data_IF_037317616706
#
_entry.id   IF_037317616706
#
_cell.length_a   1.000
_cell.length_b   1.000
_cell.length_c   1.000
_cell.angle_alpha   90.00
_cell.angle_beta   90.00
_cell.angle_gamma   90.00
#
_symmetry.space_group_name_H-M   'P 1'
#
loop_
_entity.id
_entity.type
_entity.pdbx_description
1 polymer ?
#
# COMPACT_ATOMS: atom_id res chain seq x y z
N UNK A 1 -24.13 -13.53 -10.97
CA UNK A 1 -22.84 -13.74 -10.27
C UNK A 1 -22.99 -12.34 -9.27
N UNK A 2 -22.40 -12.91 -8.09
CA UNK A 2 -22.01 -12.01 -6.76
C UNK A 2 -20.39 -12.17 -6.97
N UNK A 3 -19.99 -10.66 -7.37
CA UNK A 3 -18.32 -10.77 -7.30
C UNK A 3 -17.76 -10.98 -6.33
N UNK A 4 -17.29 -11.50 -5.47
CA UNK A 4 -16.25 -12.01 -3.81
C UNK A 4 -15.48 -11.13 -3.57
N UNK A 5 -15.79 -9.91 -2.92
CA UNK A 5 -15.16 -8.66 -2.46
C UNK A 5 -13.96 -9.55 -1.17
N UNK A 6 -12.72 -8.74 -1.68
CA UNK A 6 -11.78 -9.22 -0.72
C UNK A 6 -11.42 -8.27 0.31
N UNK A 7 -10.98 -8.78 1.25
CA UNK A 7 -10.67 -7.65 1.88
C UNK A 7 -8.90 -7.91 2.52
N UNK A 8 -7.92 -7.19 2.67
CA UNK A 8 -6.41 -7.14 3.28
C UNK A 8 -6.26 -6.37 4.76
N UNK A 9 -7.03 -7.14 6.15
CA UNK A 9 -6.02 -6.65 7.27
C UNK A 9 -4.58 -6.32 7.26
N UNK A 10 -4.26 -5.30 7.97
CA UNK A 10 -2.67 -4.94 7.46
C UNK A 10 -2.38 -3.97 8.21
N UNK A 11 -1.62 -4.15 9.33
CA UNK A 11 -1.07 -3.06 10.84
C UNK A 11 0.28 -3.14 10.04
N UNK A 12 0.60 -1.58 10.55
CA UNK A 12 1.80 -0.96 10.36
C UNK A 12 2.13 -0.38 11.47
N UNK A 13 3.56 -0.06 11.90
CA UNK A 13 4.07 0.20 13.05
C UNK A 13 4.60 1.80 12.30
N UNK A 14 4.14 3.05 13.40
CA UNK A 14 4.67 4.22 12.68
C UNK A 14 5.98 4.23 13.74
N UNK A 15 6.73 5.73 12.93
CA UNK A 15 8.08 6.09 13.52
C UNK A 15 7.41 6.51 14.70
N UNK A 16 6.51 6.89 15.48
CA UNK A 16 6.65 7.00 16.95
C UNK A 16 5.24 5.79 17.34
N UNK A 17 5.76 4.63 17.19
CA UNK A 17 5.79 2.79 17.46
C UNK A 17 3.72 2.94 17.80
N UNK A 18 3.06 4.13 17.21
CA UNK A 18 1.74 3.57 16.86
C UNK A 18 1.92 2.37 16.05
N UNK A 19 0.41 1.70 16.22
CA UNK A 19 -0.21 0.42 15.61
C UNK A 19 -0.89 1.35 14.80
N UNK A 20 -1.15 1.23 13.18
CA UNK A 20 -2.01 1.27 12.62
C UNK A 20 -2.68 0.26 11.75
N UNK A 21 -3.98 0.05 11.78
CA UNK A 21 -4.61 -0.77 11.48
C UNK A 21 -5.85 -0.61 10.37
N UNK A 22 -5.46 -1.15 9.16
CA UNK A 22 -6.19 -1.15 7.36
C UNK A 22 -6.95 -1.55 7.48
N UNK A 23 -7.77 -2.12 7.22
CA UNK A 23 -8.15 -3.04 6.20
C UNK A 23 -8.79 -2.73 4.77
N UNK A 24 -8.20 -2.94 4.03
CA UNK A 24 -8.04 -2.41 2.51
C UNK A 24 -8.94 -3.41 1.76
N UNK A 25 -10.03 -2.53 0.99
CA UNK A 25 -10.97 -3.50 -0.12
C UNK A 25 -9.87 -3.61 -1.15
N UNK A 26 -9.57 -5.04 -1.84
CA UNK A 26 -9.09 -5.57 -2.73
C UNK A 26 -9.48 -5.17 -4.33
N UNK A 27 -8.71 -4.84 -5.51
CA UNK A 27 -9.30 -5.15 -6.79
C UNK A 27 -9.95 -6.24 -6.86
N UNK A 28 -11.18 -6.36 -7.61
CA UNK A 28 -11.26 -7.10 -8.55
C UNK A 28 -10.49 -8.65 -9.01
N UNK A 29 -9.51 -7.69 -9.67
CA UNK A 29 -8.63 -8.37 -10.75
C UNK A 29 -7.47 -9.26 -9.33
N UNK A 30 -8.16 -8.81 -8.20
CA UNK A 30 -6.51 -9.76 -7.35
C UNK A 30 -6.81 -11.18 -6.63
N UNK A 31 -6.00 -12.02 -7.02
CA UNK A 31 -6.00 -13.38 -6.89
C UNK A 31 -6.02 -13.79 -5.69
N UNK A 32 -5.08 -12.85 -4.85
CA UNK A 32 -4.28 -13.63 -3.75
C UNK A 32 -4.44 -12.23 -2.69
N UNK A 33 -5.00 -12.41 -1.38
CA UNK A 33 -4.80 -10.97 -0.44
C UNK A 33 -2.98 -11.77 0.18
N UNK A 34 -2.60 -13.17 0.23
CA UNK A 34 -1.41 -13.17 1.35
C UNK A 34 -0.54 -12.64 0.28
N UNK A 35 -0.67 -12.67 -0.76
CA UNK A 35 0.64 -12.39 -2.11
C UNK A 35 1.10 -11.16 -2.08
N UNK A 36 -0.69 -10.43 -1.98
CA UNK A 36 -0.02 -9.14 -1.46
C UNK A 36 0.29 -8.63 -0.28
N UNK A 37 0.43 -9.15 0.52
CA UNK A 37 0.53 -8.72 2.18
C UNK A 37 2.36 -9.10 2.35
N UNK A 38 2.86 -10.32 1.39
CA UNK A 38 4.05 -10.15 1.06
C UNK A 38 5.09 -9.22 0.19
N UNK A 39 4.20 -8.91 -0.98
CA UNK A 39 4.84 -8.04 -1.49
C UNK A 39 4.79 -6.38 -0.68
N UNK A 40 3.75 -6.04 -0.61
CA UNK A 40 4.15 -4.91 0.15
C UNK A 40 4.92 -4.92 1.33
N UNK A 41 5.14 -5.79 2.15
CA UNK A 41 5.79 -5.88 3.58
C UNK A 41 7.28 -5.79 2.84
N UNK A 42 7.75 -6.60 2.01
CA UNK A 42 8.92 -6.56 1.02
C UNK A 42 9.43 -5.40 0.75
N UNK A 43 8.50 -4.52 -0.09
CA UNK A 43 8.50 -3.40 -0.92
C UNK A 43 8.39 -2.41 0.71
N UNK A 44 7.82 -2.24 1.60
CA UNK A 44 7.79 -1.10 2.47
C UNK A 44 9.27 -1.19 3.45
N UNK A 45 9.58 -2.23 3.37
CA UNK A 45 11.17 -3.02 4.03
C UNK A 45 12.15 -2.53 3.22
N UNK A 46 12.20 -2.74 2.09
CA UNK A 46 13.31 -2.05 0.70
C UNK A 46 12.97 -0.59 1.07
N UNK A 47 12.10 -0.19 0.31
CA UNK A 47 12.23 1.69 0.75
C UNK A 47 12.63 2.03 2.51
N UNK A 48 12.13 1.52 3.44
CA UNK A 48 12.35 2.17 4.64
C UNK A 48 13.87 2.20 4.51
N UNK A 49 14.75 0.57 4.12
CA UNK A 49 16.14 0.79 4.59
C UNK A 49 16.77 1.53 3.12
N UNK A 50 16.40 2.22 2.20
CA UNK A 50 16.82 3.15 1.19
C UNK A 50 16.41 4.59 1.42
N UNK A 51 15.49 4.84 2.49
CA UNK A 51 15.29 6.03 2.62
C UNK A 51 16.06 6.35 4.20
N UNK A 52 16.30 4.96 4.94
CA UNK A 52 17.56 5.38 5.85
C UNK A 52 19.34 6.05 5.45
N UNK A 53 19.32 5.30 3.98
CA UNK A 53 20.64 5.42 3.56
C UNK A 53 20.78 6.52 2.50
N UNK A 54 19.73 7.12 2.26
CA UNK A 54 19.78 8.19 1.30
C UNK A 54 19.00 9.42 1.28
N UNK A 55 18.31 9.70 2.34
CA UNK A 55 17.33 10.93 3.11
C UNK A 55 16.97 11.72 2.20
N UNK A 56 16.05 10.84 1.40
CA UNK A 56 15.35 11.73 0.14
C UNK A 56 14.28 12.23 0.44
N UNK A 57 13.68 13.34 0.10
CA UNK A 57 12.15 13.60 1.18
C UNK A 57 11.22 13.28 0.49
N UNK A 58 10.18 13.36 1.09
CA UNK A 58 8.82 12.86 1.03
C UNK A 58 8.57 13.14 -0.78
N UNK A 59 8.68 14.24 -1.13
CA UNK A 59 8.01 14.09 -2.81
C UNK A 59 8.89 13.04 -3.42
N UNK A 60 10.15 13.10 -3.09
CA UNK A 60 11.11 12.26 -4.54
C UNK A 60 10.49 10.78 -3.79
N UNK A 61 10.24 10.40 -2.83
CA UNK A 61 10.02 8.77 -2.29
C UNK A 61 8.42 8.60 -3.23
N UNK A 62 7.92 9.57 -3.75
CA UNK A 62 6.45 9.69 -3.73
C UNK A 62 6.37 9.13 -5.40
N UNK A 63 6.81 10.22 -5.64
CA UNK A 63 7.61 10.37 -7.14
C UNK A 63 8.35 8.98 -8.30
N UNK A 64 9.26 8.43 -7.28
CA UNK A 64 9.64 7.21 -7.28
C UNK A 64 8.85 5.77 -7.93
N UNK A 65 8.05 6.31 -6.30
CA UNK A 65 7.16 4.59 -6.01
C UNK A 65 6.03 4.54 -7.37
N UNK A 66 5.44 6.45 -8.05
CA UNK A 66 4.60 6.34 -9.24
C UNK A 66 5.49 5.99 -10.24
N UNK A 67 6.69 6.19 -10.37
CA UNK A 67 7.25 6.12 -11.85
C UNK A 67 7.73 4.25 -11.66
N UNK A 68 7.87 3.71 -11.06
CA UNK A 68 8.65 2.76 -10.76
C UNK A 68 7.16 1.46 -10.90
N UNK A 69 5.35 1.95 -10.79
CA UNK A 69 4.66 1.41 -11.29
C UNK A 69 4.18 1.44 -12.13
N UNK A 70 4.26 3.00 -13.16
CA UNK A 70 4.18 2.88 -14.38
C UNK A 70 5.40 2.33 -15.50
N UNK A 71 6.61 2.03 -15.28
CA UNK A 71 7.63 1.03 -15.41
C UNK A 71 7.33 -0.07 -15.56
N UNK A 72 6.54 -0.66 -14.37
CA UNK A 72 6.23 -2.00 -13.98
C UNK A 72 5.39 -2.68 -15.34
N UNK A 73 4.28 -1.53 -15.37
CA UNK A 73 2.96 -2.02 -16.00
C UNK A 73 3.05 -1.83 -17.91
N UNK A 74 4.67 -1.26 -17.81
CA UNK A 74 4.82 -0.93 -19.19
C UNK A 74 5.16 -2.22 -19.70
N UNK A 75 6.45 -2.67 -19.14
CA UNK A 75 6.94 -4.41 -19.31
C UNK A 75 6.02 -5.31 -19.46
N UNK A 76 4.68 -5.55 -19.01
CA UNK A 76 3.84 -6.33 -19.53
C UNK A 76 3.46 -5.84 -20.48
N UNK A 77 3.05 -6.36 -22.17
CA UNK A 77 1.87 -5.41 -22.91
C UNK A 77 0.73 -5.53 -22.48
N UNK A 78 0.45 -4.57 -21.92
CA UNK A 78 -0.54 -3.54 -21.92
C UNK A 78 -0.82 -1.76 -22.46
N UNK A 79 -2.72 -1.97 -22.58
CA UNK A 79 -2.74 -1.19 -23.07
C UNK A 79 -2.53 0.10 -21.37
N UNK A 80 -1.72 1.28 -21.81
CA UNK A 80 -1.01 1.96 -20.69
C UNK A 80 -2.33 2.95 -20.58
N UNK A 81 -3.86 3.40 -21.26
CA UNK A 81 -4.76 3.75 -20.86
C UNK A 81 -5.85 2.93 -19.53
N UNK A 82 -5.72 1.82 -20.08
CA UNK A 82 -6.51 0.89 -19.31
C UNK A 82 -5.90 0.40 -17.59
N UNK A 83 -4.20 -0.02 -18.14
CA UNK A 83 -3.76 0.57 -16.78
C UNK A 83 -3.94 1.91 -15.80
N UNK A 84 -3.37 2.84 -16.44
CA UNK A 84 -4.53 4.36 -15.71
C UNK A 84 -5.29 4.31 -14.74
N UNK A 85 -6.72 3.72 -15.77
CA UNK A 85 -7.73 3.26 -14.50
C UNK A 85 -7.76 2.47 -14.16
N UNK A 86 -7.01 1.45 -13.98
CA UNK A 86 -7.02 0.26 -12.74
C UNK A 86 -6.36 0.88 -12.01
N UNK A 87 -5.20 2.23 -12.00
CA UNK A 87 -4.45 2.65 -10.82
C UNK A 87 -5.03 3.53 -10.12
N UNK A 88 -5.81 4.39 -10.90
CA UNK A 88 -6.83 5.44 -10.37
C UNK A 88 -7.98 5.11 -9.62
N UNK A 89 -8.36 4.12 -10.02
CA UNK A 89 -9.39 3.54 -8.92
C UNK A 89 -8.97 2.98 -7.98
N UNK A 90 -7.56 2.06 -8.38
CA UNK A 90 -7.38 1.37 -7.11
C UNK A 90 -6.46 2.44 -5.79
N UNK A 91 -6.05 2.98 -6.36
CA UNK A 91 -5.80 3.81 -5.02
C UNK A 91 -6.40 4.66 -4.65
N UNK A 92 -6.98 5.21 -5.24
CA UNK A 92 -8.44 5.98 -4.85
C UNK A 92 -9.19 4.94 -3.54
N UNK A 93 -9.57 4.17 -4.03
CA UNK A 93 -10.59 2.82 -2.81
C UNK A 93 -9.32 2.59 -2.10
N UNK A 94 -8.03 2.63 -2.07
CA UNK A 94 -6.55 2.73 -1.13
C UNK A 94 -6.76 3.46 0.17
N UNK A 95 -7.00 5.10 -0.50
CA UNK A 95 -6.91 6.11 0.36
C UNK A 95 -8.57 6.18 1.29
N UNK A 96 -9.08 5.88 0.29
CA UNK A 96 -10.97 5.74 1.23
C UNK A 96 -10.70 4.72 2.60
N UNK A 97 -9.84 3.67 2.26
CA UNK A 97 -10.03 2.78 3.46
C UNK A 97 -8.67 3.13 4.79
N UNK A 98 -7.46 3.58 4.07
CA UNK A 98 -6.60 4.05 4.95
C UNK A 98 -7.31 5.22 5.50
N UNK A 99 -8.31 6.44 5.03
CA UNK A 99 -8.92 7.02 6.28
C UNK A 99 -9.58 6.77 6.89
N UNK A 100 -10.19 5.73 7.23
CA UNK A 100 -11.24 4.65 7.96
C UNK A 100 -10.17 4.18 8.56
N UNK A 101 -8.81 3.98 8.83
CA UNK A 101 -7.73 2.62 9.83
C UNK A 101 -7.83 3.63 10.92
N UNK A 102 -7.86 2.43 11.89
CA UNK A 102 -7.88 2.59 13.39
C UNK A 102 -6.63 2.66 14.05
N UNK A 103 -5.68 3.46 14.20
CA UNK A 103 -4.80 4.03 15.47
C UNK A 103 -4.83 3.45 16.25
N UNK A 104 -3.96 2.33 17.07
CA UNK A 104 -4.05 2.04 18.67
C UNK A 104 -2.99 2.68 19.20
N UNK A 105 -2.74 3.10 20.28
CA UNK A 105 -1.74 3.25 21.20
C UNK A 105 -1.47 2.31 22.45
N UNK A 106 -0.42 1.94 22.54
CA UNK A 106 -0.25 1.30 23.70
C UNK A 106 -0.62 1.75 24.65
N UNK A 107 -1.06 0.72 25.73
CA UNK A 107 -1.65 1.54 26.86
C UNK A 107 -0.21 1.87 27.98
N UNK A 108 -0.59 3.10 28.10
CA UNK A 108 0.92 3.36 29.05
C UNK A 108 0.47 2.46 30.72
N UNK A 109 1.15 1.54 31.02
CA UNK A 109 1.17 1.16 31.82
C UNK A 109 1.25 1.66 32.99
N UNK A 110 0.66 2.16 33.95
CA UNK A 110 0.80 3.07 35.49
C UNK A 110 1.82 2.11 36.48
N UNK A 111 2.95 1.98 36.58
CA UNK A 111 3.39 1.33 37.66
C UNK A 111 4.22 2.13 38.75
#
# INVERSE_FOLDING_TARGET
>A
MHKKILYLPYEATTVSKKKVNFYFTLDENTESPLVINEIISLMLSKISSEINIYKPSNGDIIQAMCMALVVRCKIIDYDINKIEGIVNSTLKKAFIDAKKAKVSQPMSGNS
#
